data_IF_382147747015
#
_entry.id   IF_382147747015
#
_cell.length_a   1.000
_cell.length_b   1.000
_cell.length_c   1.000
_cell.angle_alpha   90.00
_cell.angle_beta   90.00
_cell.angle_gamma   90.00
#
_symmetry.space_group_name_H-M   'P 1'
#
loop_
_entity.id
_entity.type
_entity.pdbx_description
1 polymer ?
#
# COMPACT_ATOMS: atom_id res chain seq x y z
N UNK A 1 -25.85 -17.01 1.49
CA UNK A 1 -24.63 -16.04 0.82
C UNK A 1 -24.26 -15.14 1.58
N UNK A 2 -22.84 -15.23 1.90
CA UNK A 2 -21.96 -14.57 2.72
C UNK A 2 -21.27 -13.51 1.71
N UNK A 3 -21.69 -12.15 3.18
CA UNK A 3 -21.77 -10.89 2.58
C UNK A 3 -20.49 -10.87 1.71
N UNK A 4 -20.31 -9.78 1.08
CA UNK A 4 -18.71 -9.34 0.71
C UNK A 4 -17.70 -8.56 1.26
N UNK A 5 -18.56 -8.04 2.44
CA UNK A 5 -17.84 -7.84 3.63
C UNK A 5 -17.19 -8.13 4.42
N UNK A 6 -18.34 -9.71 4.56
CA UNK A 6 -17.23 -10.34 5.62
C UNK A 6 -16.39 -10.99 5.00
N UNK A 7 -16.64 -11.45 3.64
CA UNK A 7 -15.72 -12.17 3.00
C UNK A 7 -14.31 -11.45 2.88
N UNK A 8 -14.16 -10.02 2.33
CA UNK A 8 -13.16 -9.12 2.33
C UNK A 8 -12.30 -8.99 3.97
N UNK A 9 -13.14 -9.45 5.09
CA UNK A 9 -12.20 -9.53 6.07
C UNK A 9 -11.85 -10.37 6.85
N UNK A 10 -12.82 -11.79 6.12
CA UNK A 10 -11.74 -13.08 5.98
C UNK A 10 -10.41 -13.24 5.21
N UNK A 11 -10.69 -12.75 3.98
CA UNK A 11 -9.15 -12.55 2.96
C UNK A 11 -7.81 -11.66 3.73
N UNK A 12 -8.93 -10.63 4.37
CA UNK A 12 -7.86 -9.83 5.55
C UNK A 12 -6.90 -10.59 6.07
N UNK A 13 -7.41 -11.44 6.95
CA UNK A 13 -7.63 -12.13 8.33
C UNK A 13 -6.37 -13.23 7.81
N UNK A 14 -6.48 -13.83 6.31
CA UNK A 14 -5.33 -14.55 5.77
C UNK A 14 -4.73 -13.98 5.09
N UNK A 15 -4.84 -12.89 4.74
CA UNK A 15 -3.12 -11.97 4.98
C UNK A 15 -2.15 -11.58 6.06
N UNK A 16 -2.93 -11.41 7.05
CA UNK A 16 -2.54 -11.41 8.34
C UNK A 16 -1.61 -12.53 8.75
N UNK A 17 -2.22 -13.42 8.52
CA UNK A 17 -1.66 -14.44 9.33
C UNK A 17 -0.41 -14.96 8.31
N UNK A 18 -0.37 -14.81 6.44
CA UNK A 18 0.56 -14.71 6.13
C UNK A 18 1.97 -14.03 6.24
N UNK A 19 1.12 -13.31 6.16
CA UNK A 19 2.75 -12.05 6.64
C UNK A 19 3.37 -12.37 8.05
N UNK A 20 2.61 -13.11 9.10
CA UNK A 20 3.16 -13.21 9.89
C UNK A 20 3.83 -14.47 10.17
N UNK A 21 3.81 -15.73 9.67
CA UNK A 21 3.78 -16.71 9.48
C UNK A 21 5.19 -17.48 8.03
N UNK A 22 4.92 -17.03 7.28
CA UNK A 22 5.94 -16.73 6.07
C UNK A 22 7.33 -16.28 6.59
N UNK A 23 8.34 -16.75 6.97
CA UNK A 23 9.72 -15.88 7.03
C UNK A 23 9.78 -15.14 5.91
N UNK A 24 9.87 -15.20 4.49
CA UNK A 24 10.12 -14.08 3.52
C UNK A 24 9.33 -12.91 3.53
N UNK A 25 8.01 -13.07 3.57
CA UNK A 25 6.83 -12.05 3.92
C UNK A 25 7.57 -11.57 5.63
N UNK A 26 7.96 -11.89 6.52
CA UNK A 26 8.36 -11.08 7.57
C UNK A 26 9.71 -10.29 7.13
N UNK A 27 10.25 -10.87 6.87
CA UNK A 27 11.75 -9.79 6.62
C UNK A 27 11.57 -8.76 5.42
N UNK A 28 10.56 -9.09 4.39
CA UNK A 28 10.04 -7.75 3.97
C UNK A 28 9.37 -6.71 4.35
N UNK A 29 8.50 -6.97 4.96
CA UNK A 29 7.49 -6.01 6.36
C UNK A 29 9.41 -5.65 6.97
N UNK A 30 9.84 -6.03 7.68
CA UNK A 30 10.92 -5.43 8.66
C UNK A 30 11.76 -4.59 7.38
N UNK A 31 12.02 -5.04 6.26
CA UNK A 31 12.57 -4.49 5.50
C UNK A 31 11.88 -2.92 4.83
N UNK A 32 10.67 -2.43 4.96
CA UNK A 32 10.04 -1.57 4.08
C UNK A 32 9.94 -0.78 5.40
N UNK A 33 9.88 -1.10 6.87
CA UNK A 33 9.32 -0.93 7.94
C UNK A 33 11.38 0.35 8.44
N UNK A 34 12.08 -0.35 7.92
CA UNK A 34 13.36 0.09 8.58
C UNK A 34 13.66 1.30 7.25
N UNK A 35 13.04 1.15 6.25
CA UNK A 35 13.58 2.13 4.92
C UNK A 35 12.04 3.20 4.98
N UNK A 36 11.11 2.76 5.77
CA UNK A 36 9.99 3.92 5.33
C UNK A 36 10.21 4.87 5.54
N UNK A 37 9.48 6.40 5.06
CA UNK A 37 9.80 7.49 5.65
C UNK A 37 8.29 8.23 5.81
N UNK A 38 8.05 8.99 6.81
CA UNK A 38 7.40 10.30 6.73
C UNK A 38 7.70 11.45 6.03
N UNK A 39 7.11 11.94 5.37
CA UNK A 39 7.21 13.22 4.59
C UNK A 39 6.05 14.19 5.14
N UNK A 40 6.86 15.35 5.71
CA UNK A 40 5.71 16.42 6.43
C UNK A 40 5.17 17.41 5.02
N UNK A 41 4.28 17.90 5.25
CA UNK A 41 4.40 19.09 3.97
C UNK A 41 5.20 20.09 3.95
N UNK A 42 5.32 20.16 5.15
CA UNK A 42 6.46 21.33 5.61
C UNK A 42 8.14 21.11 5.48
N UNK A 43 8.06 19.64 4.61
CA UNK A 43 9.75 19.24 4.33
C UNK A 43 10.07 20.04 3.38
N UNK A 44 11.10 20.97 2.97
CA UNK A 44 11.29 21.01 2.12
C UNK A 44 12.15 19.85 1.03
N UNK A 45 11.36 19.64 -0.17
CA UNK A 45 11.56 18.77 -0.91
C UNK A 45 12.34 19.17 -1.89
N UNK A 46 14.06 19.34 -1.90
CA UNK A 46 14.49 19.74 -3.24
C UNK A 46 14.42 18.28 -4.16
N UNK A 47 13.24 19.09 -5.16
CA UNK A 47 12.67 18.50 -6.43
C UNK A 47 14.53 18.82 -7.17
N UNK A 48 14.75 17.66 -7.84
CA UNK A 48 15.92 17.68 -8.64
C UNK A 48 15.56 18.45 -9.82
N UNK A 49 16.53 19.20 -10.71
CA UNK A 49 16.36 19.63 -11.57
C UNK A 49 15.35 18.99 -12.52
N UNK A 50 14.44 19.46 -13.72
CA UNK A 50 13.72 18.47 -14.14
C UNK A 50 14.71 18.08 -15.35
N UNK A 51 15.43 17.01 -15.54
CA UNK A 51 16.04 16.06 -16.53
C UNK A 51 15.23 16.76 -17.82
N UNK A 52 16.34 17.51 -18.53
CA UNK A 52 16.27 17.82 -19.69
C UNK A 52 15.83 17.05 -20.86
N UNK A 53 15.55 15.80 -20.73
CA UNK A 53 15.36 14.18 -21.51
C UNK A 53 14.36 13.77 -21.31
N UNK A 54 13.05 14.57 -22.25
CA UNK A 54 12.00 13.38 -22.32
C UNK A 54 10.35 14.41 -21.43
N UNK A 55 9.65 14.14 -22.66
CA UNK A 55 7.82 14.23 -22.05
C UNK A 55 7.19 13.19 -21.24
N UNK A 56 6.92 13.31 -20.28
CA UNK A 56 5.83 12.38 -19.44
C UNK A 56 5.14 11.50 -20.24
N UNK A 57 5.18 9.89 -20.37
CA UNK A 57 4.09 9.67 -20.91
C UNK A 57 3.04 9.42 -20.02
N UNK A 58 1.77 10.03 -19.96
CA UNK A 58 0.24 9.86 -19.76
C UNK A 58 -0.14 8.40 -20.08
N UNK A 59 -0.66 7.58 -19.23
CA UNK A 59 -1.72 5.97 -19.76
C UNK A 59 -2.27 6.17 -18.84
N UNK A 60 -3.71 6.41 -19.83
CA UNK A 60 -5.12 5.74 -18.76
C UNK A 60 -5.54 4.81 -19.23
N UNK A 61 -5.54 3.56 -18.54
CA UNK A 61 -6.22 2.44 -18.60
C UNK A 61 -7.19 1.80 -17.28
N UNK A 62 -8.37 0.83 -17.92
CA UNK A 62 -9.14 0.63 -17.22
C UNK A 62 -8.40 -0.52 -15.42
N UNK A 63 -6.95 -1.15 -15.53
CA UNK A 63 -6.27 -1.68 -14.67
C UNK A 63 -6.58 -1.24 -13.09
N UNK A 64 -6.88 -2.33 -12.29
CA UNK A 64 -6.72 -1.63 -11.22
C UNK A 64 -5.23 -1.10 -10.80
N UNK A 65 -5.12 -0.70 -9.60
CA UNK A 65 -3.71 0.12 -9.08
C UNK A 65 -2.38 -1.35 -8.99
N UNK A 66 -2.77 -2.12 -8.93
CA UNK A 66 -1.67 -3.37 -8.21
C UNK A 66 -1.45 -4.20 -10.19
N UNK A 67 -2.75 -4.25 -10.46
CA UNK A 67 -2.22 -4.79 -12.02
C UNK A 67 -1.91 -4.13 -13.07
N UNK A 68 -2.02 -2.23 -12.76
CA UNK A 68 -1.07 -1.44 -13.71
C UNK A 68 0.83 -2.02 -13.27
N UNK A 69 0.53 -1.75 -11.84
CA UNK A 69 1.88 -2.26 -11.39
C UNK A 69 2.98 -3.23 -11.78
N UNK A 70 2.42 -4.23 -11.66
CA UNK A 70 2.42 -5.90 -11.84
C UNK A 70 2.87 -5.64 -13.16
N UNK A 71 1.64 -5.44 -14.45
CA UNK A 71 2.07 -5.04 -15.74
C UNK A 71 3.56 -4.11 -16.05
N UNK A 72 3.54 -2.69 -14.91
CA UNK A 72 5.59 -2.31 -15.52
C UNK A 72 6.40 -3.14 -14.82
N UNK A 73 6.21 -3.69 -13.73
CA UNK A 73 7.13 -4.57 -12.69
C UNK A 73 8.00 -5.81 -13.50
N UNK A 74 6.48 -6.36 -14.64
CA UNK A 74 6.82 -7.17 -15.48
C UNK A 74 8.25 -6.90 -17.03
N UNK A 75 7.64 -5.62 -17.07
CA UNK A 75 8.94 -4.76 -18.03
C UNK A 75 9.95 -4.43 -17.72
N UNK A 76 10.45 -4.69 -16.11
CA UNK A 76 11.86 -4.52 -15.42
C UNK A 76 11.86 -2.74 -15.19
N UNK A 77 10.52 -2.40 -15.22
CA UNK A 77 10.13 -1.16 -14.66
C UNK A 77 10.01 -0.61 -12.90
N UNK A 78 10.48 0.58 -12.75
CA UNK A 78 10.89 1.23 -11.29
C UNK A 78 9.22 1.05 -11.22
N UNK A 79 8.52 0.76 -9.81
CA UNK A 79 7.10 1.38 -9.73
C UNK A 79 6.82 1.88 -8.52
N UNK A 80 5.88 3.18 -8.58
CA UNK A 80 5.71 3.38 -7.31
C UNK A 80 3.84 3.65 -7.45
N UNK A 81 3.27 3.14 -6.07
CA UNK A 81 1.87 3.24 -6.68
C UNK A 81 1.62 4.22 -5.44
N UNK A 82 0.79 5.09 -5.82
CA UNK A 82 -0.13 6.07 -4.95
C UNK A 82 -1.46 5.30 -4.51
N UNK A 83 -1.20 5.33 -2.97
CA UNK A 83 -2.68 4.76 -1.95
C UNK A 83 -3.22 6.00 -1.58
N UNK A 84 -4.69 5.79 -2.12
CA UNK A 84 -5.67 7.24 -1.61
C UNK A 84 -5.99 6.61 -0.05
N UNK A 85 -4.51 6.93 0.85
CA UNK A 85 -5.04 6.53 2.25
C UNK A 85 -5.79 7.38 3.01
N UNK A 86 -6.19 6.56 4.53
CA UNK A 86 -7.50 7.31 5.11
C UNK A 86 -5.83 8.21 6.03
N UNK A 87 -6.32 9.35 6.43
CA UNK A 87 -5.44 9.57 7.03
C UNK A 87 -5.50 9.75 8.54
N UNK A 88 -6.44 8.31 9.06
CA UNK A 88 -7.35 8.69 10.66
C UNK A 88 -6.76 6.82 11.02
N UNK A 89 -6.60 6.03 9.87
CA UNK A 89 -6.93 4.72 10.19
C UNK A 89 -5.58 4.08 9.32
N UNK A 90 -4.69 3.35 9.95
CA UNK A 90 -3.78 2.46 8.51
C UNK A 90 -4.73 1.09 7.80
N UNK A 91 -4.88 1.71 6.89
CA UNK A 91 -5.39 0.51 5.59
C UNK A 91 -6.81 0.88 6.00
N UNK A 92 -7.39 1.92 6.10
CA UNK A 92 -8.59 2.17 6.19
C UNK A 92 -9.62 1.63 6.84
N UNK A 93 -10.42 0.28 6.35
CA UNK A 93 -11.51 -0.10 6.64
C UNK A 93 -11.15 -1.51 6.63
N UNK A 94 -10.05 -1.93 6.69
CA UNK A 94 -9.67 -3.21 5.89
C UNK A 94 -10.06 -4.36 6.87
N UNK A 95 -9.78 -4.19 8.12
CA UNK A 95 -9.59 -5.22 9.28
C UNK A 95 -11.48 -4.92 9.16
N UNK A 96 -12.48 -4.32 8.57
CA UNK A 96 -13.70 -4.37 8.97
C UNK A 96 -14.51 -5.07 7.56
N UNK A 97 -13.41 -4.94 6.66
CA UNK A 97 -13.80 -5.98 5.36
C UNK A 97 -14.72 -4.60 4.29
N UNK A 98 -14.15 -3.34 4.42
CA UNK A 98 -14.08 -2.22 3.28
C UNK A 98 -13.71 -3.10 2.22
N UNK A 99 -13.69 -1.95 0.73
CA UNK A 99 -13.30 -2.14 -0.41
C UNK A 99 -12.88 -1.65 -1.53
N UNK A 100 -12.43 -0.02 -0.83
CA UNK A 100 -11.94 0.94 -1.40
C UNK A 100 -10.60 0.90 -2.04
N UNK A 101 -10.01 1.73 -2.31
CA UNK A 101 -8.41 1.27 -3.15
C UNK A 101 -7.10 1.01 -1.89
N UNK A 102 -7.47 1.51 -0.97
CA UNK A 102 -6.64 1.48 0.27
C UNK A 102 -6.83 0.03 0.78
N UNK A 103 -7.71 -0.53 0.48
CA UNK A 103 -8.02 -1.62 1.52
C UNK A 103 -7.86 -2.89 0.81
N UNK A 104 -7.93 -2.51 -0.73
CA UNK A 104 -7.85 -3.53 -1.65
C UNK A 104 -5.92 -3.88 -1.86
N UNK A 105 -5.50 -2.81 -1.89
CA UNK A 105 -3.78 -2.65 -1.46
C UNK A 105 -3.74 -3.37 -0.30
N UNK A 106 -3.68 -3.14 1.08
CA UNK A 106 -4.11 -3.98 2.23
C UNK A 106 -4.11 -5.34 1.95
N UNK A 107 -5.27 -6.05 1.37
CA UNK A 107 -5.86 -7.16 0.77
C UNK A 107 -4.32 -7.96 0.78
N UNK A 108 -3.90 -7.76 -0.37
CA UNK A 108 -3.09 -8.49 -1.26
C UNK A 108 -1.46 -8.13 -1.18
N UNK A 109 -0.93 -7.41 0.03
CA UNK A 109 0.16 -7.10 0.17
C UNK A 109 1.15 -6.97 1.88
N UNK A 110 1.89 -6.96 1.63
CA UNK A 110 2.90 -6.43 3.01
C UNK A 110 2.53 -5.07 3.52
N UNK A 111 1.89 -4.45 3.06
CA UNK A 111 1.42 -2.76 3.17
C UNK A 111 0.89 -2.75 4.58
N UNK A 112 0.25 -3.36 5.17
CA UNK A 112 -0.77 -2.93 6.36
C UNK A 112 -0.07 -3.05 7.60
N UNK A 113 1.23 -3.95 7.98
CA UNK A 113 1.79 -3.98 8.99
C UNK A 113 3.20 -2.87 9.11
N UNK A 114 3.11 -2.50 7.70
CA UNK A 114 4.29 -0.91 7.65
C UNK A 114 3.31 0.04 8.13
N UNK A 115 2.28 0.36 8.14
CA UNK A 115 1.32 1.69 7.97
C UNK A 115 0.87 1.49 10.12
N UNK A 116 0.61 0.48 10.22
CA UNK A 116 0.22 -0.06 11.45
C UNK A 116 1.74 0.00 12.53
N UNK A 117 2.00 1.05 12.65
CA UNK A 117 3.58 0.65 13.15
C UNK A 117 3.15 1.89 14.90
N UNK A 118 4.03 1.73 15.39
CA UNK A 118 3.64 2.49 16.87
C UNK A 118 4.26 4.03 16.06
N UNK A 119 5.25 4.30 15.24
CA UNK A 119 5.96 5.09 14.84
C UNK A 119 5.13 6.42 13.65
N UNK A 120 4.13 5.01 12.82
CA UNK A 120 3.45 5.63 11.98
C UNK A 120 2.24 6.62 12.53
N UNK A 121 1.55 5.54 13.64
CA UNK A 121 0.07 6.58 14.46
C UNK A 121 1.10 7.67 15.22
N UNK A 122 2.04 7.37 15.72
CA UNK A 122 2.86 8.70 16.65
C UNK A 122 2.80 10.09 15.63
N UNK A 123 3.35 9.75 14.12
CA UNK A 123 3.56 11.18 13.68
C UNK A 123 2.79 11.42 12.44
N UNK A 124 2.03 10.85 11.82
CA UNK A 124 1.22 10.61 11.35
C UNK A 124 -0.61 10.68 11.49
N UNK A 125 -1.15 9.06 11.92
CA UNK A 125 -2.32 9.47 12.14
C UNK A 125 -3.07 9.82 13.18
N UNK A 126 -1.96 9.69 14.96
CA UNK A 126 -2.91 10.95 15.59
C UNK A 126 -2.50 11.84 15.43
N UNK A 127 -1.30 12.70 15.18
CA UNK A 127 -1.99 14.52 14.45
C UNK A 127 -3.23 14.42 13.63
N UNK A 128 -3.34 13.96 12.91
CA UNK A 128 -4.49 14.22 11.82
C UNK A 128 -5.97 14.18 12.54
N UNK A 129 -5.90 13.00 13.64
CA UNK A 129 -6.55 12.76 14.35
C UNK A 129 -7.13 14.12 15.15
N UNK A 130 -5.93 14.06 16.39
CA UNK A 130 -6.04 15.24 17.40
C UNK A 130 -6.80 16.71 16.92
N UNK A 131 -6.43 17.09 15.05
CA UNK A 131 -6.39 18.15 14.56
C UNK A 131 -7.96 18.26 13.93
N UNK A 132 -8.62 17.00 13.77
CA UNK A 132 -10.34 16.78 13.61
C UNK A 132 -10.59 17.63 12.46
N UNK A 133 -9.40 18.00 11.45
CA UNK A 133 -9.96 19.04 9.97
C UNK A 133 -9.97 17.79 9.32
N UNK A 134 -11.29 17.90 8.44
CA UNK A 134 -11.57 17.15 7.12
C UNK A 134 -10.55 17.69 6.21
N UNK A 135 -10.54 18.85 6.26
CA UNK A 135 -8.92 19.07 5.27
C UNK A 135 -7.76 19.05 5.34
N UNK A 136 -7.43 17.66 4.82
CA UNK A 136 -5.98 17.05 5.12
C UNK A 136 -4.85 17.61 4.97
N UNK A 137 -3.56 17.91 5.10
CA UNK A 137 -2.54 18.47 5.20
C UNK A 137 -1.63 17.01 3.25
N UNK A 138 -0.79 17.87 2.90
CA UNK A 138 0.04 16.62 2.00
C UNK A 138 1.27 16.13 2.68
N UNK A 139 0.70 15.88 3.81
CA UNK A 139 1.66 14.45 4.62
C UNK A 139 1.76 13.32 3.72
N UNK A 140 2.52 13.01 3.57
CA UNK A 140 2.59 10.86 3.10
C UNK A 140 3.69 10.65 4.07
N UNK A 141 3.49 9.27 3.60
CA UNK A 141 4.32 7.99 4.41
C UNK A 141 4.34 7.26 3.42
N UNK A 142 5.73 7.03 3.18
CA UNK A 142 6.87 6.58 1.34
C UNK A 142 7.03 4.93 2.00
N UNK A 143 6.88 3.85 1.84
CA UNK A 143 6.49 2.65 2.21
C UNK A 143 7.64 1.63 0.93
N UNK A 144 9.14 1.53 1.14
CA UNK A 144 9.35 0.52 -0.21
C UNK A 144 9.41 -0.51 -0.22
N UNK A 145 9.54 -1.36 -1.10
CA UNK A 145 9.98 -2.85 -1.11
C UNK A 145 8.26 -3.53 -0.82
N UNK A 146 7.37 -2.84 -0.77
CA UNK A 146 6.31 -3.52 -0.74
C UNK A 146 6.11 -4.78 -1.46
N UNK A 147 5.71 -5.95 -0.84
CA UNK A 147 5.59 -7.58 -1.49
C UNK A 147 3.98 -7.45 -1.99
N UNK A 148 3.43 -7.30 -3.09
CA UNK A 148 2.17 -8.24 -3.30
C UNK A 148 2.13 -9.61 -3.77
N UNK A 149 1.55 -10.26 -3.05
CA UNK A 149 1.67 -12.00 -2.96
C UNK A 149 0.11 -12.30 -3.09
N UNK A 150 -0.88 -11.52 -3.10
CA UNK A 150 -2.51 -11.92 -3.91
C UNK A 150 -2.82 -11.16 -4.90
N UNK A 151 -3.50 -11.62 -5.75
CA UNK A 151 -4.33 -11.11 -6.55
C UNK A 151 -5.91 -10.43 -6.29
N UNK A 152 -6.01 -9.05 -6.07
CA UNK A 152 -7.15 -8.58 -6.06
C UNK A 152 -8.42 -8.81 -7.63
N UNK A 153 -7.89 -9.47 -8.29
CA UNK A 153 -8.77 -8.93 -9.56
C UNK A 153 -9.88 -10.48 -9.44
N UNK A 154 -9.60 -11.50 -8.74
CA UNK A 154 -10.45 -12.70 -8.75
C UNK A 154 -10.82 -13.04 -7.54
N UNK A 155 -12.17 -12.73 -6.87
CA UNK A 155 -12.49 -13.44 -6.16
C UNK A 155 -12.72 -15.13 -6.14
N UNK A 156 -12.61 -15.76 -5.35
CA UNK A 156 -11.75 -16.25 -4.15
C UNK A 156 -11.30 -17.19 -4.48
N UNK A 157 -11.14 -17.82 -5.54
CA UNK A 157 -10.86 -18.94 -6.23
C UNK A 157 -8.81 -18.66 -6.84
N UNK A 158 -8.66 -17.65 -6.60
CA UNK A 158 -6.95 -17.28 -7.12
C UNK A 158 -6.23 -16.94 -5.74
N UNK A 159 -6.98 -17.35 -4.90
CA UNK A 159 -6.33 -17.01 -3.56
C UNK A 159 -5.11 -18.19 -2.65
N UNK A 160 -4.93 -19.37 -3.55
CA UNK A 160 -4.42 -20.12 -3.61
C UNK A 160 -3.18 -20.35 -4.73
N UNK A 161 -2.83 -19.69 -5.32
CA UNK A 161 -1.72 -20.27 -6.04
C UNK A 161 -0.38 -18.95 -6.76
N UNK A 162 0.09 -18.73 -5.84
CA UNK A 162 1.61 -18.26 -6.69
C UNK A 162 1.61 -16.50 -6.98
N UNK A 163 1.87 -16.03 -6.36
CA UNK A 163 2.63 -14.93 -6.62
C UNK A 163 3.89 -14.92 -5.23
N UNK A 164 4.31 -15.43 -5.12
CA UNK A 164 5.34 -16.06 -4.10
C UNK A 164 6.68 -15.59 -5.01
N UNK A 165 6.99 -14.34 -4.31
CA UNK A 165 8.27 -13.67 -4.65
C UNK A 165 8.28 -12.30 -5.96
N UNK A 166 7.59 -11.85 -5.91
CA UNK A 166 7.79 -10.35 -7.03
C UNK A 166 7.47 -9.50 -6.06
N UNK A 167 8.54 -8.62 -6.22
CA UNK A 167 8.51 -7.23 -5.52
C UNK A 167 8.39 -6.37 -6.05
N UNK A 168 7.22 -5.60 -5.97
CA UNK A 168 7.25 -4.26 -6.32
C UNK A 168 8.14 -2.95 -5.35
N UNK A 169 8.46 -2.26 -6.33
CA UNK A 169 9.47 -1.50 -5.00
C UNK A 169 9.24 -0.61 -4.48
N UNK A 170 7.89 0.44 -4.79
CA UNK A 170 7.35 1.43 -4.05
C UNK A 170 5.63 1.68 -3.41
N UNK A 171 5.35 1.62 -1.88
CA UNK A 171 3.98 2.54 -2.22
C UNK A 171 4.16 4.01 -1.29
N UNK A 172 3.77 4.64 -1.96
CA UNK A 172 3.58 6.12 -1.14
C UNK A 172 1.93 6.18 -0.92
N UNK A 173 1.65 6.75 0.21
CA UNK A 173 0.56 6.83 0.85
C UNK A 173 0.33 8.24 0.85
N UNK A 174 -0.77 9.06 0.88
CA UNK A 174 -1.19 10.47 0.80
C UNK A 174 -2.27 10.24 1.57
#
# INVERSE_FOLDING_TARGET
>A
MIDRRTKNAEIFRDTEQRYSTDQFLREAVETSIQKQAFVSEESIIRIPAPCKTGKAHVIVSGKRSLEAAETYTKQGKKVCVLNFASATNPGGGVVNGSSAQEECICRCTTLYPCLNTKKMWDVFYQPHRDTANPLYNNDCIYTPNVVVFKSDINFPESLSRRLVGRKYSHVCCT
#
